data_IF_070920050047
#
_entry.id   IF_070920050047
#
_cell.length_a   1.000
_cell.length_b   1.000
_cell.length_c   1.000
_cell.angle_alpha   90.00
_cell.angle_beta   90.00
_cell.angle_gamma   90.00
#
_symmetry.space_group_name_H-M   'P 1'
#
loop_
_entity.id
_entity.type
_entity.pdbx_description
1 polymer ?
#
# COMPACT_ATOMS: atom_id res chain seq x y z
N UNK A 1 -4.18 -7.60 88.24
CA UNK A 1 -5.69 -7.30 87.91
C UNK A 1 -5.83 -6.04 87.92
N UNK A 2 -6.50 -5.09 86.60
CA UNK A 2 -6.70 -5.69 84.82
C UNK A 2 -6.89 -4.62 84.78
N UNK A 3 -5.96 -5.13 83.41
CA UNK A 3 -6.15 -3.64 82.23
C UNK A 3 -7.79 -3.81 81.38
N UNK A 4 -7.98 -1.81 81.41
CA UNK A 4 -8.87 -2.05 80.06
C UNK A 4 -7.87 -0.98 79.22
N UNK A 5 -8.35 -1.21 77.61
CA UNK A 5 -7.66 -0.68 76.50
C UNK A 5 -8.81 0.30 76.24
N UNK A 6 -8.40 1.42 75.78
CA UNK A 6 -9.35 2.21 74.78
C UNK A 6 -8.57 2.56 73.72
N UNK A 7 -8.87 2.27 72.01
CA UNK A 7 -8.29 2.83 71.39
C UNK A 7 -8.37 3.68 70.76
N UNK A 8 -7.54 4.63 69.57
CA UNK A 8 -7.45 5.94 69.21
C UNK A 8 -8.07 5.25 67.87
N UNK A 9 -9.10 6.00 67.13
CA UNK A 9 -9.71 5.38 65.95
C UNK A 9 -9.45 5.94 64.53
N UNK A 10 -9.46 5.14 63.53
CA UNK A 10 -9.41 5.27 61.99
C UNK A 10 -9.81 7.01 61.13
N UNK A 11 -8.26 6.78 60.72
CA UNK A 11 -8.07 8.18 59.92
C UNK A 11 -8.77 7.30 58.72
N UNK A 12 -9.80 8.42 58.07
CA UNK A 12 -10.48 8.16 56.72
C UNK A 12 -9.66 8.22 55.91
N UNK A 13 -8.83 7.64 54.71
CA UNK A 13 -8.24 8.03 53.32
C UNK A 13 -9.13 8.93 52.79
N UNK A 14 -8.66 9.59 52.32
CA UNK A 14 -9.13 10.82 51.54
C UNK A 14 -8.95 9.94 49.63
N UNK A 15 -9.88 9.95 49.40
CA UNK A 15 -9.92 9.55 47.61
C UNK A 15 -9.02 9.93 47.09
N UNK A 16 -7.83 9.32 46.60
CA UNK A 16 -7.07 10.02 45.15
C UNK A 16 -7.76 10.17 43.76
N UNK A 17 -7.60 11.84 43.88
CA UNK A 17 -8.44 12.69 42.39
C UNK A 17 -7.60 11.78 41.03
N UNK A 18 -8.42 11.18 40.86
CA UNK A 18 -8.20 10.71 39.63
C UNK A 18 -8.52 11.38 38.37
N UNK A 19 -7.67 11.50 37.31
CA UNK A 19 -8.02 13.02 36.15
C UNK A 19 -9.34 12.64 35.69
N UNK A 20 -10.41 13.73 35.27
CA UNK A 20 -11.22 12.93 34.64
C UNK A 20 -11.06 13.37 33.40
N UNK A 21 -11.35 11.53 32.92
CA UNK A 21 -11.21 11.31 31.76
C UNK A 21 -12.52 12.44 30.70
N UNK A 22 -12.11 13.01 29.99
CA UNK A 22 -12.90 14.32 29.31
C UNK A 22 -13.95 13.23 28.52
N UNK A 23 -15.34 13.74 28.48
CA UNK A 23 -16.66 13.22 28.32
C UNK A 23 -16.52 13.26 26.62
N UNK A 24 -15.87 13.44 25.92
CA UNK A 24 -15.46 13.37 24.55
C UNK A 24 -14.31 11.62 24.56
N UNK A 25 -13.44 11.44 25.08
CA UNK A 25 -12.58 10.85 25.33
C UNK A 25 -13.54 9.49 25.83
N UNK A 26 -14.22 9.40 26.49
CA UNK A 26 -14.98 7.98 26.70
C UNK A 26 -16.06 8.37 25.57
N UNK A 27 -16.58 8.99 24.94
CA UNK A 27 -17.75 8.87 23.74
C UNK A 27 -16.73 8.20 22.56
N UNK A 28 -15.71 8.70 22.41
CA UNK A 28 -14.71 8.11 21.56
C UNK A 28 -14.35 6.44 21.64
N UNK A 29 -13.95 6.19 22.61
CA UNK A 29 -13.64 5.29 23.11
C UNK A 29 -14.89 4.06 23.05
N UNK A 30 -16.31 4.83 23.74
CA UNK A 30 -17.42 4.03 22.93
C UNK A 30 -17.46 3.57 22.06
N UNK A 31 -17.05 4.20 20.65
CA UNK A 31 -17.89 4.51 19.46
C UNK A 31 -16.45 3.53 19.13
N UNK A 32 -15.57 3.48 19.28
CA UNK A 32 -14.37 2.64 19.20
C UNK A 32 -14.61 0.94 19.13
N UNK A 33 -15.07 0.73 20.75
CA UNK A 33 -15.40 -0.48 21.15
C UNK A 33 -16.64 -1.18 20.54
N UNK A 34 -17.57 -0.44 19.37
CA UNK A 34 -18.29 -0.64 18.42
C UNK A 34 -17.97 -0.99 16.90
N UNK A 35 -16.55 -0.54 16.38
CA UNK A 35 -16.45 -1.02 15.09
C UNK A 35 -16.35 -2.40 15.06
N UNK A 36 -16.89 -3.25 14.42
CA UNK A 36 -16.75 -4.91 14.06
C UNK A 36 -15.44 -4.55 13.56
N UNK A 37 -14.53 -5.73 14.05
CA UNK A 37 -13.35 -5.85 13.58
C UNK A 37 -13.32 -6.28 11.70
N UNK A 38 -12.78 -5.28 10.96
CA UNK A 38 -12.25 -5.99 9.32
C UNK A 38 -12.76 -7.19 9.35
N UNK A 39 -12.08 -8.19 9.98
CA UNK A 39 -11.68 -9.55 9.83
C UNK A 39 -13.29 -10.07 9.72
N UNK A 40 -13.87 -9.73 10.72
CA UNK A 40 -15.18 -10.51 11.12
C UNK A 40 -16.18 -10.33 10.01
N UNK A 41 -16.32 -8.47 9.56
CA UNK A 41 -17.14 -8.75 8.49
C UNK A 41 -16.56 -9.10 7.04
N UNK A 42 -14.94 -9.61 6.55
CA UNK A 42 -15.05 -10.16 5.45
C UNK A 42 -15.13 -11.49 5.89
N UNK A 43 -14.97 -12.17 6.55
CA UNK A 43 -15.67 -13.38 7.18
C UNK A 43 -17.18 -13.88 7.00
N UNK A 44 -18.02 -12.31 7.56
CA UNK A 44 -19.29 -12.68 6.99
C UNK A 44 -19.41 -12.44 5.21
N UNK A 45 -18.74 -11.63 4.35
CA UNK A 45 -18.20 -11.13 3.21
C UNK A 45 -18.31 -12.34 2.61
N UNK A 46 -17.31 -13.16 3.12
CA UNK A 46 -17.04 -14.44 2.62
C UNK A 46 -17.92 -15.42 2.90
N UNK A 47 -18.43 -15.41 3.58
CA UNK A 47 -20.08 -16.29 3.54
C UNK A 47 -21.20 -15.77 2.85
N UNK A 48 -21.37 -14.85 2.71
CA UNK A 48 -22.45 -13.83 1.15
C UNK A 48 -21.76 -14.50 0.36
N UNK A 49 -20.52 -14.16 -0.47
CA UNK A 49 -20.27 -14.52 -1.98
C UNK A 49 -20.16 -15.99 -2.19
N UNK A 50 -20.06 -16.94 -0.87
CA UNK A 50 -20.26 -18.69 -1.39
C UNK A 50 -21.51 -18.63 -1.29
N UNK A 51 -22.82 -17.78 -0.97
CA UNK A 51 -24.13 -18.25 -1.18
C UNK A 51 -24.70 -17.52 -2.41
N UNK A 52 -24.15 -16.13 -3.20
CA UNK A 52 -23.84 -15.85 -4.41
C UNK A 52 -23.32 -15.86 -5.70
N UNK A 53 -23.20 -16.91 -5.87
CA UNK A 53 -21.77 -17.59 -6.71
C UNK A 53 -22.02 -16.89 -7.81
N UNK A 54 -20.96 -16.37 -8.63
CA UNK A 54 -20.98 -15.91 -10.19
C UNK A 54 -21.76 -16.62 -11.41
N UNK A 55 -22.03 -15.54 -12.02
CA UNK A 55 -23.20 -16.77 -13.11
C UNK A 55 -21.83 -17.04 -13.85
N UNK A 56 -22.22 -18.33 -14.41
CA UNK A 56 -20.56 -19.51 -15.02
C UNK A 56 -21.38 -17.97 -16.59
N UNK A 57 -20.10 -17.31 -17.23
CA UNK A 57 -20.39 -16.96 -18.85
C UNK A 57 -21.01 -17.98 -19.72
N UNK A 58 -21.89 -17.84 -20.72
CA UNK A 58 -21.76 -18.87 -21.74
C UNK A 58 -20.93 -19.08 -22.57
N UNK A 59 -20.51 -20.80 -22.75
CA UNK A 59 -19.99 -21.02 -23.47
C UNK A 59 -20.60 -21.06 -24.98
N UNK A 60 -20.15 -20.86 -25.65
CA UNK A 60 -20.78 -20.79 -27.34
C UNK A 60 -19.70 -22.14 -27.79
N UNK A 61 -19.90 -22.84 -28.95
CA UNK A 61 -19.11 -23.59 -29.21
C UNK A 61 -18.50 -23.18 -30.22
N UNK A 62 -17.26 -23.48 -30.51
CA UNK A 62 -16.64 -23.20 -32.15
C UNK A 62 -17.34 -23.33 -33.00
N UNK A 63 -17.31 -21.81 -34.23
CA UNK A 63 -17.63 -21.86 -34.99
C UNK A 63 -16.87 -23.34 -36.10
N UNK A 64 -17.24 -24.18 -36.54
CA UNK A 64 -15.95 -24.93 -37.61
C UNK A 64 -16.18 -23.77 -38.68
N UNK A 65 -14.68 -24.15 -38.98
CA UNK A 65 -13.96 -23.00 -40.16
C UNK A 65 -14.20 -24.36 -41.18
N UNK A 66 -14.65 -23.72 -42.25
CA UNK A 66 -15.17 -24.58 -43.62
C UNK A 66 -14.02 -24.06 -44.60
N UNK A 67 -13.12 -25.10 -45.39
CA UNK A 67 -12.98 -24.77 -46.27
C UNK A 67 -13.57 -24.34 -47.10
N UNK A 68 -12.59 -22.73 -48.33
CA UNK A 68 -13.22 -22.13 -49.34
C UNK A 68 -12.92 -23.07 -49.98
N UNK A 69 -14.22 -22.90 -51.04
CA UNK A 69 -13.94 -23.40 -52.74
C UNK A 69 -12.73 -23.58 -53.54
N UNK A 70 -11.90 -24.65 -54.20
CA UNK A 70 -10.63 -24.32 -54.55
C UNK A 70 -10.80 -22.89 -55.94
N UNK A 71 -12.18 -22.68 -56.24
CA UNK A 71 -11.67 -21.71 -57.52
C UNK A 71 -11.73 -20.53 -57.36
N UNK A 72 -11.45 -19.52 -55.63
CA UNK A 72 -11.47 -18.56 -55.61
C UNK A 72 -9.98 -18.10 -56.13
N UNK A 73 -10.17 -16.57 -55.95
CA UNK A 73 -8.72 -16.27 -56.17
C UNK A 73 -8.01 -15.99 -54.81
N UNK A 74 -6.24 -16.31 -54.76
CA UNK A 74 -5.47 -16.29 -53.61
C UNK A 74 -6.39 -14.97 -52.89
N UNK A 75 -5.98 -13.70 -53.16
CA UNK A 75 -6.48 -12.71 -52.46
C UNK A 75 -7.63 -12.45 -51.65
N UNK A 76 -8.81 -13.25 -52.43
CA UNK A 76 -9.96 -12.87 -51.71
C UNK A 76 -10.15 -14.01 -50.65
N UNK A 77 -9.37 -15.29 -51.05
CA UNK A 77 -9.30 -16.60 -49.87
C UNK A 77 -8.37 -15.65 -48.61
N UNK A 78 -7.16 -14.99 -49.07
CA UNK A 78 -6.47 -14.19 -47.52
C UNK A 78 -7.86 -13.40 -46.85
N UNK A 79 -8.53 -13.05 -47.43
CA UNK A 79 -9.51 -11.94 -47.05
C UNK A 79 -10.24 -12.76 -46.17
N UNK A 80 -10.95 -13.43 -46.36
CA UNK A 80 -11.96 -14.67 -46.08
C UNK A 80 -11.21 -15.27 -44.75
N UNK A 81 -9.61 -15.69 -45.09
CA UNK A 81 -9.70 -16.17 -43.15
C UNK A 81 -9.20 -15.13 -42.46
N UNK A 82 -8.87 -13.66 -42.86
CA UNK A 82 -8.60 -12.66 -42.04
C UNK A 82 -10.18 -12.47 -41.32
N UNK A 83 -11.14 -12.33 -42.17
CA UNK A 83 -12.71 -12.22 -41.28
C UNK A 83 -12.88 -13.27 -40.59
N UNK A 84 -12.37 -14.46 -41.10
CA UNK A 84 -12.77 -15.92 -39.57
C UNK A 84 -11.99 -15.36 -38.46
N UNK A 85 -10.58 -15.02 -38.75
CA UNK A 85 -9.87 -14.82 -37.38
C UNK A 85 -10.45 -13.87 -36.55
N UNK A 86 -10.79 -13.00 -37.39
CA UNK A 86 -11.31 -11.23 -36.37
C UNK A 86 -12.65 -11.77 -35.83
N UNK A 87 -13.74 -12.46 -36.70
CA UNK A 87 -15.08 -13.52 -36.04
C UNK A 87 -15.11 -14.26 -35.19
N UNK A 88 -13.85 -15.34 -35.08
CA UNK A 88 -13.34 -16.08 -33.98
C UNK A 88 -12.71 -15.19 -32.56
N UNK A 89 -12.16 -14.35 -33.01
CA UNK A 89 -11.70 -13.28 -31.75
C UNK A 89 -12.94 -12.48 -31.09
N UNK A 90 -13.73 -11.94 -31.75
CA UNK A 90 -14.95 -11.32 -31.15
C UNK A 90 -16.08 -12.13 -30.98
N UNK A 91 -16.02 -13.26 -31.48
CA UNK A 91 -17.10 -14.59 -30.96
C UNK A 91 -16.34 -14.64 -29.05
N UNK A 92 -15.54 -14.76 -29.20
CA UNK A 92 -14.80 -15.31 -27.57
C UNK A 92 -14.98 -13.59 -26.84
N UNK A 93 -14.58 -12.78 -27.35
CA UNK A 93 -15.07 -11.71 -26.51
C UNK A 93 -16.13 -11.11 -26.10
N UNK A 94 -17.12 -11.04 -27.31
CA UNK A 94 -18.30 -11.34 -26.48
C UNK A 94 -18.82 -12.37 -25.15
N UNK A 95 -18.49 -13.13 -25.16
CA UNK A 95 -18.93 -14.01 -23.87
C UNK A 95 -18.04 -13.59 -22.72
N UNK A 96 -17.53 -11.69 -22.59
CA UNK A 96 -16.95 -11.09 -21.26
C UNK A 96 -16.61 -12.10 -20.31
N UNK A 97 -15.99 -13.80 -20.34
CA UNK A 97 -15.13 -14.42 -19.62
C UNK A 97 -14.23 -13.31 -18.57
N UNK A 98 -13.41 -12.43 -19.47
CA UNK A 98 -12.65 -11.41 -18.52
C UNK A 98 -13.30 -10.35 -17.56
N UNK A 99 -14.63 -9.67 -18.12
CA UNK A 99 -15.60 -9.49 -16.83
C UNK A 99 -16.21 -9.56 -16.24
N UNK A 100 -16.26 -10.95 -16.63
CA UNK A 100 -17.21 -12.11 -15.20
C UNK A 100 -16.12 -12.28 -13.76
N UNK A 101 -14.46 -12.68 -14.76
CA UNK A 101 -13.58 -12.68 -13.79
C UNK A 101 -12.81 -11.42 -13.06
N UNK A 102 -13.64 -10.30 -13.52
CA UNK A 102 -13.03 -8.72 -12.79
C UNK A 102 -13.77 -8.57 -11.45
N UNK A 103 -15.18 -8.81 -11.83
CA UNK A 103 -16.67 -9.01 -11.05
C UNK A 103 -16.29 -9.98 -9.92
N UNK A 104 -15.73 -10.83 -9.99
CA UNK A 104 -14.84 -12.02 -8.89
C UNK A 104 -13.68 -11.59 -8.05
N UNK A 105 -12.90 -11.07 -8.93
CA UNK A 105 -11.81 -10.27 -8.39
C UNK A 105 -12.20 -9.54 -7.32
N UNK A 106 -13.28 -8.78 -7.53
CA UNK A 106 -13.77 -7.15 -6.51
C UNK A 106 -13.71 -8.15 -5.22
N UNK A 107 -14.89 -8.99 -5.52
CA UNK A 107 -15.46 -10.06 -4.30
C UNK A 107 -14.21 -10.53 -3.37
N UNK A 108 -13.13 -11.02 -4.07
CA UNK A 108 -11.96 -11.66 -3.81
C UNK A 108 -11.19 -10.66 -2.94
N UNK A 109 -10.89 -9.71 -3.20
CA UNK A 109 -10.18 -8.39 -2.65
C UNK A 109 -10.47 -7.98 -1.56
N UNK A 110 -12.41 -7.68 -1.67
CA UNK A 110 -12.63 -6.87 -0.58
C UNK A 110 -12.99 -7.91 0.60
N UNK A 111 -13.25 -9.47 0.34
CA UNK A 111 -12.58 -10.22 1.39
C UNK A 111 -11.05 -10.22 1.85
N UNK A 112 -10.19 -10.19 0.89
CA UNK A 112 -8.94 -10.09 1.40
C UNK A 112 -8.32 -9.06 2.18
N UNK A 113 -8.44 -8.45 1.56
CA UNK A 113 -7.60 -6.90 1.96
C UNK A 113 -7.90 -6.52 3.06
N UNK A 114 -9.19 -6.35 3.89
CA UNK A 114 -9.48 -6.85 5.28
C UNK A 114 -8.27 -7.66 6.54
N UNK A 115 -8.20 -8.74 5.96
CA UNK A 115 -7.63 -9.94 6.83
C UNK A 115 -5.98 -9.16 6.77
N UNK A 116 -5.11 -8.72 4.84
CA UNK A 116 -3.92 -8.47 4.56
C UNK A 116 -3.56 -7.22 5.84
N UNK A 117 -4.74 -6.39 6.07
CA UNK A 117 -4.65 -5.17 6.78
C UNK A 117 -4.23 -5.33 8.25
N UNK A 118 -5.47 -6.26 9.03
CA UNK A 118 -5.48 -6.85 10.36
C UNK A 118 -4.05 -7.62 10.59
N UNK A 119 -3.54 -7.96 9.06
CA UNK A 119 -2.28 -9.08 9.64
C UNK A 119 -0.79 -8.36 9.55
N UNK A 120 -1.11 -6.48 9.32
CA UNK A 120 -0.15 -5.53 9.21
C UNK A 120 -0.34 -4.80 10.32
N UNK A 121 -1.56 -4.97 10.87
CA UNK A 121 -1.56 -4.15 12.20
C UNK A 121 -0.92 -5.25 13.30
N UNK A 122 -1.45 -6.74 13.58
CA UNK A 122 -0.50 -7.18 14.50
C UNK A 122 1.16 -7.04 14.20
N UNK A 123 1.80 -6.48 13.14
CA UNK A 123 3.24 -6.77 13.37
C UNK A 123 3.46 -4.91 13.37
N UNK A 124 2.51 -4.30 13.91
CA UNK A 124 3.23 -2.84 14.39
C UNK A 124 2.70 -2.24 13.36
N UNK A 125 2.06 -1.87 12.31
CA UNK A 125 1.53 -1.03 11.31
C UNK A 125 0.80 -0.17 11.40
N UNK A 126 0.85 1.15 12.32
CA UNK A 126 0.34 1.72 12.90
C UNK A 126 -0.73 3.10 12.17
N UNK A 127 0.36 3.40 11.01
CA UNK A 127 -0.42 4.67 10.15
C UNK A 127 -1.92 4.35 8.92
N UNK A 128 -1.86 4.99 8.43
CA UNK A 128 -3.44 5.08 7.56
C UNK A 128 -4.42 4.04 7.94
N UNK A 129 -5.08 4.69 8.72
CA UNK A 129 -6.25 4.50 10.12
C UNK A 129 -7.33 4.69 9.35
N UNK A 130 -7.81 5.22 8.30
CA UNK A 130 -8.79 5.44 7.55
C UNK A 130 -9.07 4.17 6.41
N UNK A 131 -7.94 3.36 6.67
CA UNK A 131 -8.05 2.40 5.34
C UNK A 131 -9.22 0.90 5.67
N UNK A 132 -9.44 0.94 6.99
CA UNK A 132 -10.86 0.49 7.05
C UNK A 132 -11.96 0.79 7.39
N UNK A 133 -11.85 2.26 7.02
CA UNK A 133 -13.31 2.85 6.94
C UNK A 133 -13.46 2.90 5.12
N UNK A 134 -12.40 2.94 4.42
CA UNK A 134 -12.48 2.96 3.04
C UNK A 134 -12.60 1.53 2.32
N UNK A 135 -12.25 0.54 3.09
CA UNK A 135 -12.35 -0.87 2.98
C UNK A 135 -14.19 -1.02 3.35
N UNK A 136 -14.41 -0.96 4.40
CA UNK A 136 -16.28 -0.55 4.64
C UNK A 136 -16.76 -0.16 3.74
N UNK A 137 -16.27 1.38 3.32
CA UNK A 137 -17.38 2.05 1.99
C UNK A 137 -17.36 1.21 0.82
N UNK A 138 -16.30 0.79 0.48
CA UNK A 138 -16.02 0.00 -0.92
C UNK A 138 -17.14 -1.46 -0.94
N UNK A 139 -17.11 -1.86 0.31
CA UNK A 139 -17.65 -3.05 0.42
C UNK A 139 -19.45 -2.91 0.48
N UNK A 140 -19.55 -1.85 1.16
CA UNK A 140 -20.87 -0.99 0.99
C UNK A 140 -21.45 -0.86 -0.51
N UNK A 141 -20.82 -0.50 -1.18
CA UNK A 141 -20.84 0.44 -2.24
C UNK A 141 -21.18 -0.89 -3.53
N UNK A 142 -20.37 -1.68 -3.27
CA UNK A 142 -19.67 -3.05 -4.21
C UNK A 142 -21.17 -3.78 -4.00
N UNK A 143 -21.58 -3.60 -2.64
CA UNK A 143 -22.67 -4.86 -2.34
C UNK A 143 -24.29 -4.37 -2.97
N UNK A 144 -24.64 -2.70 -2.82
CA UNK A 144 -25.28 -2.21 -4.38
C UNK A 144 -25.15 -2.38 -5.34
N UNK A 145 -23.82 -2.01 -5.77
CA UNK A 145 -23.53 -1.73 -7.27
C UNK A 145 -23.68 -3.29 -8.06
N UNK A 146 -23.45 -4.23 -7.45
CA UNK A 146 -23.20 -5.46 -7.89
C UNK A 146 -24.67 -6.45 -8.77
N UNK A 147 -25.98 -6.25 -8.20
CA UNK A 147 -26.71 -6.75 -8.54
C UNK A 147 -26.79 -5.92 -10.13
N UNK A 148 -26.18 -4.69 -10.37
CA UNK A 148 -26.75 -3.94 -11.73
C UNK A 148 -25.63 -4.25 -12.35
N UNK A 149 -24.43 -4.65 -12.28
CA UNK A 149 -23.41 -5.20 -13.46
C UNK A 149 -24.14 -6.24 -13.27
N UNK A 150 -24.36 -6.88 -12.72
CA UNK A 150 -24.92 -8.60 -12.64
C UNK A 150 -25.74 -8.59 -13.81
N UNK A 151 -27.01 -7.95 -13.38
CA UNK A 151 -27.72 -7.64 -14.62
C UNK A 151 -27.54 -6.99 -15.97
N UNK A 152 -26.53 -5.95 -16.15
CA UNK A 152 -25.70 -5.33 -17.56
C UNK A 152 -25.35 -6.75 -17.97
N UNK A 153 -24.33 -6.86 -17.52
CA UNK A 153 -23.87 -7.98 -17.92
C UNK A 153 -24.49 -9.37 -18.84
N UNK A 154 -25.24 -9.64 -17.59
CA UNK A 154 -26.44 -10.81 -18.42
C UNK A 154 -27.32 -9.97 -19.94
N UNK A 155 -27.52 -8.69 -19.75
CA UNK A 155 -28.50 -8.10 -20.84
C UNK A 155 -27.92 -8.11 -22.22
N UNK A 156 -26.27 -7.17 -21.82
CA UNK A 156 -25.29 -6.92 -22.88
C UNK A 156 -24.95 -8.45 -23.41
N UNK A 157 -24.90 -9.65 -22.61
CA UNK A 157 -24.27 -10.70 -23.14
C UNK A 157 -25.47 -11.67 -24.04
N UNK A 158 -26.44 -11.65 -23.51
CA UNK A 158 -27.85 -11.70 -24.72
C UNK A 158 -28.28 -11.00 -25.86
N UNK A 159 -28.06 -10.17 -26.14
CA UNK A 159 -27.72 -9.14 -26.91
C UNK A 159 -26.68 -9.35 -27.96
N UNK A 160 -25.41 -9.97 -27.45
CA UNK A 160 -24.32 -10.24 -28.17
C UNK A 160 -24.27 -11.57 -28.93
N UNK A 161 -24.93 -12.58 -28.32
CA UNK A 161 -25.18 -13.31 -29.20
C UNK A 161 -25.78 -13.62 -30.32
N UNK A 162 -26.98 -12.80 -29.78
CA UNK A 162 -28.33 -12.27 -31.00
C UNK A 162 -27.54 -11.86 -32.37
N UNK A 163 -26.73 -11.04 -31.75
CA UNK A 163 -25.39 -10.14 -32.83
C UNK A 163 -24.87 -10.82 -33.68
N UNK A 164 -24.31 -12.47 -32.61
CA UNK A 164 -22.68 -13.41 -33.07
C UNK A 164 -24.10 -13.91 -34.58
N UNK A 165 -25.16 -14.34 -33.55
CA UNK A 165 -26.29 -15.30 -34.93
C UNK A 165 -25.87 -15.04 -35.97
N UNK A 166 -26.15 -13.37 -35.65
CA UNK A 166 -26.50 -12.39 -37.01
C UNK A 166 -25.40 -12.33 -38.15
N UNK A 167 -24.22 -12.51 -37.41
CA UNK A 167 -23.11 -12.28 -37.97
C UNK A 167 -22.16 -13.27 -38.79
N UNK A 168 -22.61 -14.70 -37.51
CA UNK A 168 -22.61 -15.98 -38.07
C UNK A 168 -23.28 -16.43 -39.56
N UNK A 169 -24.92 -15.78 -39.47
CA UNK A 169 -25.36 -16.23 -40.66
C UNK A 169 -24.65 -15.41 -41.71
N UNK A 170 -24.04 -14.22 -41.86
CA UNK A 170 -23.21 -13.52 -42.51
C UNK A 170 -22.05 -14.44 -43.14
N UNK A 171 -21.75 -14.70 -42.18
CA UNK A 171 -20.15 -15.64 -42.38
C UNK A 171 -20.23 -17.04 -43.04
N UNK A 172 -21.61 -17.71 -43.34
CA UNK A 172 -22.06 -18.88 -43.97
C UNK A 172 -22.53 -18.25 -45.81
N UNK A 173 -22.43 -17.08 -45.75
CA UNK A 173 -22.57 -16.61 -47.50
C UNK A 173 -20.90 -16.28 -48.13
N UNK A 174 -20.27 -16.85 -47.08
CA UNK A 174 -18.60 -16.98 -47.82
C UNK A 174 -18.64 -18.06 -48.45
N UNK A 175 -19.34 -18.80 -48.04
CA UNK A 175 -19.05 -19.96 -48.92
C UNK A 175 -19.23 -20.37 -50.71
N UNK A 176 -19.94 -18.76 -50.93
CA UNK A 176 -20.15 -18.84 -52.63
C UNK A 176 -19.37 -17.38 -52.84
N UNK A 177 -18.08 -16.73 -52.12
CA UNK A 177 -17.56 -15.43 -52.17
C UNK A 177 -17.15 -15.02 -53.37
N UNK A 178 -17.74 -13.64 -53.29
CA UNK A 178 -17.15 -12.93 -54.58
C UNK A 178 -16.78 -11.24 -53.77
N UNK A 179 -15.98 -10.39 -54.20
CA UNK A 179 -15.15 -9.26 -53.55
C UNK A 179 -16.09 -8.60 -52.88
N UNK A 180 -17.59 -8.30 -53.57
CA UNK A 180 -18.95 -7.55 -52.77
C UNK A 180 -19.35 -8.04 -51.98
N UNK A 181 -19.53 -9.88 -51.75
CA UNK A 181 -19.80 -10.76 -50.29
C UNK A 181 -18.75 -10.66 -49.24
N UNK A 182 -17.66 -10.83 -49.61
CA UNK A 182 -16.25 -10.64 -48.61
C UNK A 182 -16.54 -9.17 -48.15
N UNK A 183 -16.60 -8.07 -49.34
CA UNK A 183 -16.51 -6.49 -48.15
C UNK A 183 -17.56 -6.38 -47.10
N UNK A 184 -19.23 -7.32 -47.84
CA UNK A 184 -20.07 -6.80 -46.82
C UNK A 184 -20.29 -7.75 -45.41
N UNK A 185 -19.31 -8.40 -45.71
CA UNK A 185 -19.60 -9.40 -44.37
C UNK A 185 -18.09 -9.09 -43.57
N UNK A 186 -17.29 -8.38 -44.16
CA UNK A 186 -16.01 -7.67 -43.24
C UNK A 186 -16.89 -6.09 -42.41
N UNK A 187 -17.74 -5.93 -43.42
CA UNK A 187 -18.04 -4.80 -42.75
C UNK A 187 -19.19 -4.96 -41.82
N UNK A 188 -19.73 -6.26 -41.32
CA UNK A 188 -20.59 -6.75 -40.55
C UNK A 188 -19.96 -7.73 -39.29
N UNK A 189 -19.01 -7.64 -39.63
CA UNK A 189 -18.17 -8.14 -38.37
C UNK A 189 -17.31 -6.65 -38.09
N UNK A 190 -16.87 -5.94 -38.44
CA UNK A 190 -16.71 -4.46 -37.96
C UNK A 190 -17.56 -3.96 -36.79
N UNK A 191 -18.95 -4.13 -37.38
CA UNK A 191 -20.08 -3.68 -36.82
C UNK A 191 -20.44 -4.23 -35.31
N UNK A 192 -19.75 -5.48 -35.48
CA UNK A 192 -20.21 -6.31 -34.46
C UNK A 192 -19.21 -6.43 -33.48
N UNK A 193 -17.70 -6.23 -33.69
CA UNK A 193 -16.38 -5.51 -33.25
C UNK A 193 -16.83 -4.29 -32.17
N UNK A 194 -17.40 -3.47 -33.07
CA UNK A 194 -17.86 -2.02 -32.41
C UNK A 194 -18.76 -2.46 -31.26
N UNK A 195 -19.88 -3.02 -31.36
CA UNK A 195 -20.93 -3.03 -30.44
C UNK A 195 -20.49 -4.36 -29.33
N UNK A 196 -19.31 -5.30 -29.68
CA UNK A 196 -18.67 -5.79 -28.84
C UNK A 196 -17.85 -5.03 -27.49
N UNK A 197 -17.10 -3.89 -27.88
CA UNK A 197 -16.51 -3.38 -27.35
C UNK A 197 -17.05 -2.42 -26.51
N UNK A 198 -18.32 -1.53 -27.09
CA UNK A 198 -19.68 -0.71 -26.90
C UNK A 198 -19.86 -1.32 -25.81
N UNK A 199 -20.47 -2.83 -25.54
CA UNK A 199 -21.01 -2.97 -25.05
C UNK A 199 -20.24 -3.58 -23.35
N UNK A 200 -18.66 -4.02 -23.49
CA UNK A 200 -17.80 -4.22 -22.52
C UNK A 200 -17.80 -2.51 -21.85
N UNK A 201 -17.23 -2.02 -22.34
CA UNK A 201 -16.98 -0.51 -22.06
C UNK A 201 -18.36 0.19 -21.06
N UNK A 202 -19.33 0.01 -21.58
CA UNK A 202 -20.68 0.18 -20.88
C UNK A 202 -21.05 -0.49 -19.40
N UNK A 203 -20.10 -1.71 -19.02
CA UNK A 203 -20.55 -3.21 -18.25
C UNK A 203 -19.01 -2.21 -17.26
N UNK A 204 -18.05 -2.60 -17.82
CA UNK A 204 -16.94 -2.14 -17.05
C UNK A 204 -16.87 -0.34 -16.72
N UNK A 205 -17.44 0.24 -17.16
CA UNK A 205 -17.19 1.73 -16.47
C UNK A 205 -18.53 1.46 -15.19
N UNK A 206 -19.36 0.72 -15.06
CA UNK A 206 -20.38 0.45 -13.99
C UNK A 206 -19.12 0.43 -12.54
N UNK A 207 -18.40 -0.10 -13.05
CA UNK A 207 -17.40 -0.70 -11.66
C UNK A 207 -15.73 -0.13 -11.95
N UNK A 208 -15.21 0.45 -12.70
CA UNK A 208 -14.19 0.58 -13.13
C UNK A 208 -13.50 1.42 -11.88
N UNK A 209 -14.39 2.45 -11.12
CA UNK A 209 -14.16 2.97 -10.42
C UNK A 209 -13.71 2.17 -8.64
N UNK A 210 -13.95 1.22 -8.69
CA UNK A 210 -14.67 0.87 -7.42
C UNK A 210 -12.49 -0.31 -7.37
N UNK A 211 -13.12 -0.64 -8.68
CA UNK A 211 -11.74 -1.45 -9.01
C UNK A 211 -10.30 -1.02 -8.84
N UNK A 212 -10.13 0.40 -9.55
CA UNK A 212 -9.14 1.49 -9.53
C UNK A 212 -8.89 1.72 -7.87
N UNK A 213 -9.73 1.66 -6.67
CA UNK A 213 -9.23 2.19 -5.29
C UNK A 213 -9.07 0.71 -4.92
N UNK A 214 -9.16 -0.07 -4.73
CA UNK A 214 -8.92 -1.80 -4.26
C UNK A 214 -7.47 -2.46 -4.99
N UNK A 215 -7.30 -1.71 -6.15
CA UNK A 215 -5.63 -2.14 -6.66
C UNK A 215 -4.95 -1.07 -5.95
N UNK A 216 -5.30 0.16 -5.66
CA UNK A 216 -4.32 1.14 -4.95
C UNK A 216 -4.19 0.70 -3.78
N UNK A 217 -4.94 0.68 -2.78
CA UNK A 217 -4.88 -0.02 -1.34
C UNK A 217 -4.31 -1.22 -1.64
N UNK A 218 -4.20 -2.15 -2.34
CA UNK A 218 -3.36 -3.60 -2.37
C UNK A 218 -1.86 -3.20 -2.79
N UNK A 219 -1.81 -2.47 -3.31
CA UNK A 219 -0.36 -1.37 -3.49
C UNK A 219 0.10 -1.27 -2.87
N UNK A 220 -0.37 -0.02 -1.90
CA UNK A 220 -0.28 0.14 -0.66
C UNK A 220 0.04 -0.84 0.09
N UNK A 221 -0.84 -1.91 0.85
CA UNK A 221 -0.74 -3.24 1.56
C UNK A 221 0.91 -3.71 1.19
N UNK A 222 0.84 -3.84 0.02
CA UNK A 222 2.01 -4.52 -0.03
C UNK A 222 3.00 -3.66 -0.26
N UNK A 223 3.14 -2.63 -0.23
CA UNK A 223 4.86 -1.85 0.12
C UNK A 223 4.40 -1.59 1.44
N UNK A 224 3.56 -1.58 2.87
CA UNK A 224 3.84 -1.75 3.99
C UNK A 224 4.03 -3.01 4.29
N UNK A 225 3.98 -4.24 3.63
CA UNK A 225 4.58 -5.57 3.80
C UNK A 225 5.98 -5.68 3.56
N UNK A 226 6.42 -5.30 2.47
CA UNK A 226 7.34 -4.69 2.23
C UNK A 226 8.69 -4.45 3.63
N UNK A 227 8.06 -3.22 3.68
CA UNK A 227 8.29 -2.12 4.65
C UNK A 227 8.86 -3.14 5.84
N UNK A 228 7.69 -3.60 6.69
CA UNK A 228 7.93 -4.57 7.51
C UNK A 228 9.06 -5.63 7.80
N UNK A 229 8.64 -6.33 6.44
CA UNK A 229 9.66 -7.68 6.35
C UNK A 229 11.00 -7.34 5.81
N UNK A 230 11.72 -5.91 5.87
CA UNK A 230 12.91 -5.45 5.68
C UNK A 230 13.02 -4.72 6.81
N UNK A 231 12.30 -4.27 7.52
CA UNK A 231 12.92 -3.87 8.86
C UNK A 231 12.99 -5.34 10.19
N UNK A 232 12.04 -6.09 9.92
CA UNK A 232 12.28 -7.44 10.85
C UNK A 232 13.45 -8.17 10.16
N UNK A 233 13.84 -8.03 8.90
CA UNK A 233 15.10 -8.80 8.61
C UNK A 233 16.10 -8.01 9.20
N UNK A 234 16.33 -7.03 9.82
CA UNK A 234 17.54 -6.19 10.40
C UNK A 234 17.77 -6.70 11.68
N UNK A 235 18.93 -6.58 11.93
CA UNK A 235 19.18 -7.15 13.24
C UNK A 235 19.84 -5.92 14.16
N UNK A 236 20.17 -4.79 13.39
CA UNK A 236 20.02 -3.48 14.12
C UNK A 236 19.21 -2.56 14.32
N UNK A 237 18.33 -2.12 13.50
CA UNK A 237 16.89 -1.48 13.75
C UNK A 237 16.20 -2.29 14.52
N UNK A 238 15.59 -1.45 15.83
CA UNK A 238 14.45 -1.99 17.00
C UNK A 238 13.34 -0.51 16.56
N UNK A 239 12.80 -0.56 16.36
CA UNK A 239 11.51 0.30 16.86
C UNK A 239 11.28 0.29 18.00
N UNK A 240 11.26 2.17 18.34
CA UNK A 240 10.98 2.87 19.79
C UNK A 240 9.67 2.76 20.12
N UNK A 241 9.51 2.51 21.40
CA UNK A 241 8.21 3.03 22.10
C UNK A 241 7.30 3.99 20.83
N UNK A 242 6.12 3.35 20.73
CA UNK A 242 5.36 4.31 19.30
C UNK A 242 5.82 4.95 18.73
N UNK A 243 6.85 4.18 18.14
CA UNK A 243 7.45 3.99 16.40
C UNK A 243 7.12 3.32 15.47
N UNK A 244 6.06 4.20 14.76
CA UNK A 244 5.36 3.53 13.31
C UNK A 244 6.11 3.71 12.13
N UNK A 245 6.79 2.59 11.35
CA UNK A 245 7.24 2.84 9.78
C UNK A 245 6.25 3.26 9.00
N UNK A 246 6.81 3.93 8.05
CA UNK A 246 5.89 4.85 7.42
C UNK A 246 6.48 4.41 5.48
N UNK A 247 8.16 4.79 5.69
CA UNK A 247 8.48 4.38 4.29
C UNK A 247 9.36 3.53 4.23
N UNK A 248 9.88 2.72 3.15
CA UNK A 248 11.33 2.10 2.78
C UNK A 248 11.67 2.14 1.31
N UNK A 249 12.68 2.40 1.09
CA UNK A 249 13.41 2.29 -0.46
C UNK A 249 14.77 1.72 -1.02
N UNK A 250 15.01 0.91 -1.64
CA UNK A 250 16.22 0.85 -1.56
C UNK A 250 16.78 1.84 -2.41
N UNK A 251 17.95 2.72 -2.12
CA UNK A 251 18.68 3.89 -1.85
C UNK A 251 20.24 3.44 -2.10
N UNK A 252 20.74 4.25 -2.71
CA UNK A 252 22.53 4.79 -2.55
C UNK A 252 22.85 6.08 -1.87
N UNK A 253 23.71 5.82 -0.61
CA UNK A 253 24.03 6.84 -0.38
C UNK A 253 25.33 7.30 -0.66
N UNK A 254 25.20 8.60 -1.04
CA UNK A 254 26.35 8.83 -2.16
C UNK A 254 27.35 9.62 -0.69
N UNK A 255 28.40 9.35 -0.61
CA UNK A 255 29.46 10.17 0.24
C UNK A 255 30.37 11.17 0.01
N UNK A 256 30.80 11.51 -0.16
CA UNK A 256 31.33 13.56 -0.66
C UNK A 256 31.97 12.79 -2.18
N UNK A 257 30.86 12.66 -2.91
CA UNK A 257 31.29 12.51 -4.74
C UNK A 257 31.51 10.88 -5.14
N UNK A 258 31.66 10.04 -3.80
CA UNK A 258 32.06 8.79 -4.56
C UNK A 258 31.04 7.94 -4.42
N UNK A 259 31.28 6.67 -5.60
CA UNK A 259 30.17 5.67 -5.19
C UNK A 259 29.93 4.82 -4.24
N UNK A 260 28.77 5.40 -3.18
CA UNK A 260 28.99 5.01 -1.91
C UNK A 260 28.25 3.55 -1.45
N UNK A 261 27.59 3.21 -0.28
CA UNK A 261 27.10 1.90 -0.08
C UNK A 261 25.40 2.10 -0.61
N UNK A 262 25.62 0.77 -1.25
CA UNK A 262 23.83 0.52 -1.23
C UNK A 262 22.60 -0.25 -0.25
N UNK A 263 21.92 -0.15 -0.29
CA UNK A 263 21.17 -0.51 0.95
C UNK A 263 19.69 -0.01 1.06
N UNK A 264 19.24 0.16 2.19
CA UNK A 264 17.65 0.53 2.51
C UNK A 264 17.82 1.84 3.17
N UNK A 265 16.73 3.18 3.00
CA UNK A 265 16.53 4.17 3.68
C UNK A 265 14.72 3.53 3.91
N UNK A 266 14.91 3.65 5.01
CA UNK A 266 13.73 3.84 6.23
C UNK A 266 13.39 5.43 6.89
N UNK A 267 11.85 5.48 6.46
CA UNK A 267 11.62 6.51 7.13
C UNK A 267 9.73 6.01 8.26
N UNK A 268 10.64 6.46 9.60
CA UNK A 268 9.16 6.53 10.87
C UNK A 268 8.59 7.62 11.07
N UNK A 269 7.54 7.48 11.84
CA UNK A 269 7.00 8.90 12.33
C UNK A 269 7.74 9.34 13.42
N UNK A 270 9.57 8.99 13.45
CA UNK A 270 9.84 9.55 14.98
C UNK A 270 11.47 9.88 13.82
N UNK A 271 12.07 8.60 12.68
CA UNK A 271 13.28 8.65 12.54
C UNK A 271 13.53 8.60 10.88
N UNK A 272 14.45 8.81 10.85
CA UNK A 272 15.00 8.46 9.41
C UNK A 272 16.53 7.57 9.60
N UNK A 273 16.13 6.34 9.12
CA UNK A 273 17.53 5.37 9.18
C UNK A 273 18.18 4.76 7.97
N UNK A 274 19.21 4.43 7.84
CA UNK A 274 19.68 4.03 6.64
C UNK A 274 20.54 2.85 6.69
N UNK A 275 19.84 1.49 6.22
CA UNK A 275 20.89 0.18 6.35
C UNK A 275 21.89 -0.02 5.46
N UNK A 276 23.36 0.07 5.16
CA UNK A 276 23.84 -0.51 4.55
C UNK A 276 23.70 -2.09 4.00
N UNK A 277 22.78 -2.75 3.05
CA UNK A 277 23.18 -3.77 2.85
C UNK A 277 23.06 -4.47 1.62
N UNK A 278 24.14 -4.44 1.02
CA UNK A 278 25.19 -5.13 -0.21
C UNK A 278 25.94 -6.25 -0.29
N UNK A 279 26.33 -6.96 -1.06
CA UNK A 279 27.78 -7.66 -1.31
C UNK A 279 28.52 -7.25 -1.49
N UNK A 280 29.46 -7.41 -0.61
CA UNK A 280 31.00 -6.20 -0.75
C UNK A 280 32.19 -7.40 -1.30
N UNK A 281 32.25 -7.10 -2.48
CA UNK A 281 33.84 -7.56 -3.05
C UNK A 281 34.91 -7.71 -1.65
N UNK A 282 35.25 -8.98 -1.32
CA UNK A 282 36.43 -8.94 0.27
C UNK A 282 37.44 -9.51 -0.77
N UNK A 283 37.53 -9.92 -2.02
CA UNK A 283 38.70 -10.49 -2.66
C UNK A 283 38.12 -10.59 -4.20
N UNK A 284 39.58 -10.06 -5.07
CA UNK A 284 39.44 -10.33 -6.52
C UNK A 284 40.77 -11.06 -6.54
N UNK A 285 40.24 -12.38 -7.86
CA UNK A 285 41.02 -12.93 -8.26
C UNK A 285 41.35 -12.66 -9.93
N UNK A 286 43.14 -12.13 -10.52
CA UNK A 286 43.50 -11.95 -11.12
C UNK A 286 43.06 -10.58 -11.51
N UNK A 287 43.05 -9.51 -10.23
CA UNK A 287 42.41 -8.66 -10.55
C UNK A 287 40.99 -7.42 -10.92
N UNK A 288 40.42 -8.47 -11.48
CA UNK A 288 39.09 -8.17 -12.63
C UNK A 288 38.20 -9.15 -11.96
N UNK A 289 38.18 -10.31 -11.21
CA UNK A 289 37.13 -11.44 -11.27
C UNK A 289 37.03 -11.41 -9.95
N UNK A 290 35.54 -11.32 -9.43
CA UNK A 290 34.54 -12.02 -8.13
C UNK A 290 35.45 -13.14 -7.80
N UNK A 291 36.01 -13.04 -6.49
CA UNK A 291 36.86 -14.49 -5.72
C UNK A 291 35.82 -15.11 -4.51
N UNK A 292 35.95 -13.66 -3.28
CA UNK A 292 35.04 -14.05 -2.54
C UNK A 292 34.49 -12.71 -2.05
N UNK A 293 33.21 -12.66 -1.52
CA UNK A 293 32.17 -11.23 -0.93
C UNK A 293 31.89 -12.02 0.43
N UNK A 294 31.10 -10.64 0.79
CA UNK A 294 30.52 -10.56 1.74
C UNK A 294 29.06 -9.84 2.57
N UNK A 295 28.26 -10.14 2.37
CA UNK A 295 26.73 -9.40 2.26
C UNK A 295 27.19 -9.22 4.06
N UNK A 296 27.54 -7.45 3.53
CA UNK A 296 27.30 -6.21 4.61
C UNK A 296 26.06 -6.11 5.20
N UNK A 297 25.56 -5.97 6.32
CA UNK A 297 24.15 -5.95 6.79
C UNK A 297 24.83 -4.82 8.42
N UNK A 298 24.50 -3.33 7.63
CA UNK A 298 25.00 -2.38 9.03
C UNK A 298 23.91 -1.11 8.79
N UNK A 299 23.22 -0.69 10.20
CA UNK A 299 22.65 0.70 10.25
C UNK A 299 23.97 1.46 10.78
N UNK A 300 23.67 2.41 9.50
CA UNK A 300 25.21 3.36 9.34
C UNK A 300 24.89 4.97 9.53
N UNK A 301 22.82 4.81 8.99
CA UNK A 301 22.69 6.43 10.16
C UNK A 301 21.61 5.85 10.46
N UNK A 302 21.18 6.80 12.15
CA UNK A 302 19.75 6.69 12.66
C UNK A 302 19.87 7.99 13.46
N UNK A 303 18.90 9.13 12.64
CA UNK A 303 18.87 10.60 12.79
C UNK A 303 17.86 10.57 13.62
N UNK A 304 17.04 11.50 14.15
CA UNK A 304 15.63 11.88 14.41
C UNK A 304 15.35 12.55 13.22
N UNK A 305 14.02 12.55 13.06
CA UNK A 305 13.05 13.25 11.68
C UNK A 305 13.19 15.38 12.00
N UNK A 306 13.46 16.05 13.13
CA UNK A 306 13.32 17.23 13.74
C UNK A 306 14.60 17.04 14.22
N UNK A 307 15.71 16.67 13.83
CA UNK A 307 16.80 16.91 13.45
C UNK A 307 17.37 17.40 11.92
N UNK A 308 16.39 16.81 11.22
CA UNK A 308 16.33 17.23 9.70
C UNK A 308 16.22 18.91 9.30
N UNK A 309 17.29 19.86 9.41
CA UNK A 309 17.16 21.41 9.18
C UNK A 309 16.67 21.56 8.05
N UNK A 310 17.50 20.75 6.81
CA UNK A 310 17.11 21.62 5.56
C UNK A 310 16.85 20.32 4.48
N UNK A 311 15.81 20.29 3.71
CA UNK A 311 15.59 18.99 2.40
C UNK A 311 15.64 19.60 1.34
N UNK A 312 16.25 18.87 0.86
CA UNK A 312 16.26 19.31 -1.11
C UNK A 312 15.82 18.64 -1.54
N UNK A 313 15.05 17.82 -3.00
CA UNK A 313 14.87 17.22 -3.69
C UNK A 313 14.81 17.51 -5.21
N UNK A 314 15.51 16.86 -5.84
CA UNK A 314 15.66 16.98 -7.54
C UNK A 314 15.93 15.40 -7.95
N UNK A 315 15.65 15.69 -9.47
CA UNK A 315 15.68 14.58 -10.34
C UNK A 315 17.54 15.37 -11.01
N UNK A 316 18.29 14.19 -11.29
CA UNK A 316 19.42 14.57 -11.82
C UNK A 316 19.70 13.49 -13.03
N UNK A 317 20.57 14.05 -13.90
CA UNK A 317 20.77 12.64 -15.22
C UNK A 317 19.83 12.39 -15.86
N UNK A 318 20.08 11.85 -17.00
CA UNK A 318 19.67 11.21 -17.77
C UNK A 318 19.35 11.91 -19.60
N UNK A 319 19.61 11.13 -20.92
CA UNK A 319 19.65 12.09 -21.86
C UNK A 319 18.20 11.76 -22.31
N UNK A 320 17.50 12.78 -22.76
CA UNK A 320 15.78 12.17 -23.69
C UNK A 320 15.01 11.87 -22.00
N UNK A 321 15.38 12.20 -20.97
CA UNK A 321 13.99 11.44 -20.07
C UNK A 321 14.07 9.92 -19.88
N UNK A 322 15.76 9.43 -20.44
CA UNK A 322 15.31 8.13 -19.58
C UNK A 322 16.44 7.94 -18.50
N UNK A 323 16.32 7.45 -17.78
CA UNK A 323 17.48 7.14 -16.60
C UNK A 323 17.51 8.85 -15.43
N UNK A 324 16.87 8.88 -15.54
CA UNK A 324 17.05 10.48 -14.12
C UNK A 324 16.98 9.66 -12.93
N UNK A 325 18.13 10.23 -12.36
CA UNK A 325 17.81 9.83 -10.67
C UNK A 325 17.47 11.06 -9.81
N UNK A 326 16.24 10.42 -8.85
CA UNK A 326 15.76 10.53 -7.60
C UNK A 326 16.71 10.95 -6.80
N UNK A 327 17.13 12.45 -6.28
CA UNK A 327 17.95 12.66 -5.12
C UNK A 327 17.48 13.00 -4.05
N UNK A 328 17.56 12.82 -3.09
CA UNK A 328 17.23 13.26 -1.49
C UNK A 328 18.38 14.20 -1.04
N UNK A 329 18.71 15.45 -0.79
CA UNK A 329 19.98 15.74 0.21
C UNK A 329 19.21 16.00 1.41
N UNK A 330 19.28 16.17 1.98
CA UNK A 330 19.10 16.49 3.92
C UNK A 330 20.44 16.73 4.18
N UNK A 331 20.29 18.18 4.93
CA UNK A 331 21.42 19.01 5.96
C UNK A 331 20.71 18.81 7.42
N UNK A 332 21.35 18.44 8.48
CA UNK A 332 20.79 17.68 9.57
C UNK A 332 21.57 18.77 10.82
N UNK A 333 20.71 18.98 11.82
CA UNK A 333 21.15 19.92 13.13
C UNK A 333 22.61 19.12 13.36
N UNK A 334 22.95 20.32 14.39
CA UNK A 334 24.99 20.36 14.50
C UNK A 334 24.95 18.94 16.11
N UNK A 335 23.94 18.89 16.13
CA UNK A 335 23.57 17.72 17.25
C UNK A 335 23.33 16.08 16.81
N UNK A 336 23.06 16.03 15.30
CA UNK A 336 23.20 15.17 14.67
C UNK A 336 24.18 14.13 14.79
N UNK A 337 24.36 12.87 14.59
CA UNK A 337 25.78 11.88 14.22
C UNK A 337 26.32 12.37 12.73
N UNK A 338 25.39 13.14 12.36
CA UNK A 338 26.21 13.45 10.87
C UNK A 338 25.57 14.64 9.99
N UNK A 339 26.32 15.44 9.48
CA UNK A 339 25.79 17.09 8.85
C UNK A 339 25.10 17.16 7.89
N UNK A 340 25.29 15.94 7.04
CA UNK A 340 24.44 16.18 5.64
C UNK A 340 24.59 14.54 5.30
N UNK A 341 23.12 14.23 4.16
CA UNK A 341 23.09 13.01 3.49
C UNK A 341 22.76 13.36 2.51
N UNK A 342 23.26 12.67 1.50
CA UNK A 342 22.43 12.77 -0.47
C UNK A 342 22.23 11.40 -0.62
N UNK A 343 20.99 10.87 -0.75
CA UNK A 343 20.29 9.37 -1.64
C UNK A 343 19.89 9.68 -2.94
N UNK A 344 20.38 8.14 -3.66
CA UNK A 344 19.91 8.48 -4.91
C UNK A 344 18.89 7.03 -4.47
N UNK A 345 17.70 7.51 -4.88
CA UNK A 345 16.28 6.49 -4.22
C UNK A 345 16.06 5.85 -5.90
N UNK A 346 16.18 4.45 -5.35
CA UNK A 346 15.66 3.82 -6.63
C UNK A 346 14.10 3.47 -6.56
N UNK A 347 13.54 3.82 -7.35
CA UNK A 347 11.68 3.33 -7.68
C UNK A 347 11.01 4.32 -6.98
N UNK A 348 11.49 5.59 -6.25
CA UNK A 348 10.50 6.53 -5.58
C UNK A 348 10.77 7.85 -6.00
N UNK A 349 9.78 8.71 -5.50
CA UNK A 349 9.97 10.12 -5.73
C UNK A 349 10.55 11.07 -4.25
N UNK A 350 11.91 11.69 -4.96
CA UNK A 350 12.27 12.33 -3.67
C UNK A 350 11.69 13.51 -3.04
N UNK A 351 10.66 13.84 -4.02
CA UNK A 351 9.12 14.78 -3.51
C UNK A 351 8.82 14.42 -2.68
N UNK A 352 8.25 12.77 -2.53
CA UNK A 352 7.55 12.49 -1.59
C UNK A 352 7.89 11.92 -0.49
N UNK A 353 9.34 11.69 -0.35
CA UNK A 353 10.02 11.24 0.83
C UNK A 353 10.01 12.66 1.31
N UNK A 354 10.39 14.41 0.61
CA UNK A 354 10.62 15.36 1.18
C UNK A 354 8.91 15.81 2.00
N UNK A 355 8.01 15.72 0.94
CA UNK A 355 6.49 15.75 1.52
C UNK A 355 6.11 15.24 2.80
N UNK A 356 6.48 13.93 3.26
CA UNK A 356 6.11 12.84 4.29
C UNK A 356 7.22 13.59 5.36
N UNK A 357 8.80 14.10 5.04
CA UNK A 357 9.74 14.49 6.77
C UNK A 357 8.82 15.52 6.88
N UNK A 358 8.34 16.68 6.42
CA UNK A 358 7.79 17.65 6.51
C UNK A 358 6.51 17.42 7.41
N UNK A 359 5.71 16.80 6.75
CA UNK A 359 4.09 15.99 7.49
C UNK A 359 4.50 15.33 9.06
N UNK A 360 5.70 14.82 9.57
CA UNK A 360 6.52 14.30 10.67
C UNK A 360 6.80 15.46 11.75
N UNK A 361 7.62 16.19 10.49
CA UNK A 361 8.02 17.44 11.43
C UNK A 361 6.85 18.58 11.84
N UNK A 362 5.99 18.34 11.14
CA UNK A 362 4.62 19.31 11.45
C UNK A 362 3.66 18.41 12.37
N UNK A 363 3.83 17.35 12.62
CA UNK A 363 2.88 16.14 13.76
C UNK A 363 1.74 15.96 13.04
N UNK A 364 1.33 16.45 11.62
CA UNK A 364 0.46 15.82 10.83
C UNK A 364 -0.08 14.53 10.58
N UNK A 365 1.39 13.56 10.96
CA UNK A 365 1.22 12.33 10.29
C UNK A 365 0.90 11.45 11.72
N UNK A 366 0.18 12.02 12.87
CA UNK A 366 -0.50 11.62 14.35
C UNK A 366 -1.61 11.49 13.62
N UNK A 367 -2.33 12.18 13.12
CA UNK A 367 -3.82 11.86 12.52
C UNK A 367 -4.00 11.03 11.95
N UNK A 368 -2.94 10.10 11.11
CA UNK A 368 -2.99 9.15 9.77
C UNK A 368 -3.22 7.80 10.88
N UNK A 369 -3.03 7.85 12.27
CA UNK A 369 -2.82 6.45 13.13
C UNK A 369 -3.92 6.30 13.29
N UNK A 370 -4.07 4.98 13.49
CA UNK A 370 -5.12 4.14 13.79
C UNK A 370 -5.53 4.27 14.68
N UNK A 371 -6.55 4.79 15.12
CA UNK A 371 -7.55 4.87 16.52
C UNK A 371 -7.11 4.02 17.61
N UNK A 372 -6.98 2.80 17.38
CA UNK A 372 -6.33 1.94 18.26
C UNK A 372 -5.20 2.06 19.26
N UNK A 373 -4.41 2.96 18.43
CA UNK A 373 -2.76 3.26 18.98
C UNK A 373 -3.05 4.63 19.09
N UNK A 374 -4.07 5.13 19.61
CA UNK A 374 -3.92 6.89 20.00
C UNK A 374 -3.48 6.68 21.65
N UNK A 375 -4.29 6.11 22.45
CA UNK A 375 -3.69 6.21 23.91
C UNK A 375 -2.06 5.89 24.02
N UNK A 376 -1.28 4.89 22.97
CA UNK A 376 0.04 4.25 23.54
C UNK A 376 0.70 5.79 22.65
N UNK A 377 0.29 6.45 21.73
CA UNK A 377 0.86 7.65 21.05
C UNK A 377 1.01 9.21 22.29
N UNK A 378 -0.59 9.07 23.00
CA UNK A 378 -0.57 10.14 23.93
C UNK A 378 0.44 9.62 25.27
N UNK A 379 0.50 8.34 25.82
CA UNK A 379 1.43 7.87 26.80
C UNK A 379 3.18 8.40 26.36
N UNK A 380 3.62 8.03 25.17
CA UNK A 380 4.79 7.97 24.60
C UNK A 380 5.02 10.19 24.52
N UNK A 381 4.10 10.67 24.12
CA UNK A 381 3.91 12.07 24.38
C UNK A 381 4.20 12.47 26.19
N UNK A 382 3.54 11.93 26.41
CA UNK A 382 3.82 12.17 28.21
C UNK A 382 5.30 12.08 28.75
N UNK A 383 6.03 10.83 28.30
CA UNK A 383 6.92 10.64 28.72
C UNK A 383 7.96 11.28 28.37
N UNK A 384 7.95 11.87 26.96
CA UNK A 384 8.61 12.65 26.14
C UNK A 384 9.06 13.95 26.66
N UNK A 385 8.24 14.81 27.02
CA UNK A 385 7.54 15.77 27.49
C UNK A 385 8.08 15.74 29.40
N UNK A 386 8.20 14.81 29.98
CA UNK A 386 8.40 14.48 31.55
C UNK A 386 10.13 14.54 31.76
N UNK A 387 10.75 14.80 30.24
CA UNK A 387 12.00 14.91 30.75
C UNK A 387 12.63 16.27 31.20
N UNK A 388 13.46 16.72 32.64
CA UNK A 388 13.61 17.65 33.11
C UNK A 388 14.55 18.13 32.16
N UNK A 389 14.20 19.93 32.07
CA UNK A 389 14.99 21.15 31.25
C UNK A 389 15.98 21.31 31.58
N UNK A 390 16.78 20.81 32.80
CA UNK A 390 18.00 20.95 32.92
C UNK A 390 18.83 19.51 33.86
N UNK A 391 19.65 18.95 33.63
CA UNK A 391 20.76 18.10 33.80
C UNK A 391 20.34 18.01 35.28
N UNK A 392 20.05 17.18 35.88
CA UNK A 392 20.22 17.49 37.21
C UNK A 392 21.53 16.89 37.70
N UNK A 393 22.92 16.76 36.88
CA UNK A 393 24.20 16.48 38.03
C UNK A 393 24.76 17.68 36.94
N UNK A 394 24.80 18.63 35.90
CA UNK A 394 25.53 19.39 35.70
C UNK A 394 24.83 20.83 34.99
N UNK A 395 23.49 20.99 35.22
CA UNK A 395 22.78 21.98 35.02
C UNK A 395 22.43 22.42 33.48
N UNK A 396 23.46 21.39 32.98
CA UNK A 396 23.24 22.31 31.63
C UNK A 396 21.73 21.64 30.83
N UNK A 397 21.29 22.19 29.75
CA UNK A 397 19.94 22.66 29.16
C UNK A 397 19.67 20.95 28.54
N UNK A 398 18.82 20.39 28.79
CA UNK A 398 18.15 18.92 28.22
C UNK A 398 17.51 19.84 27.05
N UNK A 399 17.60 19.55 25.94
CA UNK A 399 16.77 19.39 24.69
C UNK A 399 15.30 18.70 25.21
N UNK A 400 14.31 19.32 24.34
CA UNK A 400 12.90 18.19 24.20
C UNK A 400 13.49 17.32 23.80
N UNK A 401 12.63 16.06 24.44
CA UNK A 401 13.37 14.62 23.94
C UNK A 401 12.25 14.34 22.86
N UNK A 402 12.67 13.36 21.95
CA UNK A 402 11.42 12.76 20.97
C UNK A 402 10.57 11.87 21.60
N UNK A 403 9.48 11.79 21.06
CA UNK A 403 8.47 10.52 21.54
C UNK A 403 9.53 9.16 21.57
N UNK A 404 9.24 8.13 22.14
CA UNK A 404 9.48 7.05 22.12
C UNK A 404 11.18 6.95 22.74
N UNK A 405 11.57 8.29 23.04
CA UNK A 405 13.21 8.02 23.96
C UNK A 405 12.93 7.95 25.29
N UNK A 406 13.20 7.37 26.38
CA UNK A 406 13.21 6.91 27.44
C UNK A 406 14.32 7.06 28.52
N UNK A 407 15.64 7.06 27.46
CA UNK A 407 16.63 7.76 28.08
C UNK A 407 17.53 8.64 27.28
N UNK A 408 17.80 9.96 27.57
CA UNK A 408 18.99 10.93 27.42
C UNK A 408 20.04 10.60 28.09
N UNK A 409 21.58 10.77 27.57
CA UNK A 409 22.58 10.87 27.94
C UNK A 409 23.25 12.43 27.96
N UNK A 410 23.41 13.13 28.69
CA UNK A 410 24.10 14.33 28.93
C UNK A 410 25.12 14.22 28.38
N UNK A 411 25.21 15.10 27.27
CA UNK A 411 26.19 15.56 26.12
C UNK A 411 27.38 16.46 26.95
N UNK A 412 27.72 17.00 28.20
CA UNK A 412 27.91 17.61 28.56
C UNK A 412 29.00 16.97 30.14
N UNK A 413 28.21 15.59 30.66
CA UNK A 413 28.79 15.33 31.81
C UNK A 413 28.11 14.07 31.52
N UNK A 414 27.60 13.28 30.57
CA UNK A 414 27.72 11.96 30.21
C UNK A 414 26.41 11.48 31.35
N UNK A 415 26.10 12.13 32.33
CA UNK A 415 24.92 11.14 33.04
C UNK A 415 23.48 11.17 32.27
N UNK A 416 22.96 9.95 32.77
CA UNK A 416 22.01 9.16 32.63
C UNK A 416 20.86 9.96 33.23
N UNK A 417 19.59 10.29 32.23
CA UNK A 417 18.65 11.34 32.38
C UNK A 417 17.36 10.83 31.97
N UNK A 418 16.56 10.35 33.18
CA UNK A 418 15.20 9.56 32.59
C UNK A 418 14.11 10.62 32.78
N UNK A 419 12.60 10.54 32.10
CA UNK A 419 12.19 11.03 32.36
C UNK A 419 11.04 11.01 33.83
N UNK A 420 10.89 12.28 34.40
CA UNK A 420 10.21 12.68 36.14
C UNK A 420 9.41 11.64 35.77
N UNK A 421 8.82 10.86 37.05
CA UNK A 421 7.66 10.03 37.14
C UNK A 421 6.98 11.12 37.51
N UNK A 422 5.60 10.42 36.59
CA UNK A 422 3.87 11.16 35.85
C UNK A 422 3.56 10.69 37.89
N UNK A 423 3.51 12.09 38.28
CA UNK A 423 3.09 12.11 39.55
C UNK A 423 1.35 12.31 39.79
#
# INVERSE_FOLDING_TARGET
MAEDHKKPGMGARRPANRPARTVGQAARQAAMKRRVRPSVRAEARKAAVSQRPLPTPPRRPAVARRPVAAAVAPEITAQINSIHDKFERLSAQAQMEDVFSAVGDIDDKLTKLPFDLEALRDRGYVHSGQLEDKLEALDDQWDKLRPRVENALNEQVQRLDTDLDQAERQMGRLNNANAAVVKSVDTAVDALGSRVTAARRAVEGLYDGITAELYKIEYSLGQVQKMLDLISGSSEIRLQEAEGPLLAVATKWQQDGEDGPEGYLFLTDQRLLFEQREEVVTKKRFGLFKAESEMVQKLQIAVQVHEIDQIAHKEEGGFLGMGKADILELVFAATASLSRARFHLKGQNSSDWAAMINRIQSGEIDGDRSDEYLDELEAAGITSSSFPEQCPNCYAAVPPQPRGVTVYECEFCGATIMPAAAE
#
